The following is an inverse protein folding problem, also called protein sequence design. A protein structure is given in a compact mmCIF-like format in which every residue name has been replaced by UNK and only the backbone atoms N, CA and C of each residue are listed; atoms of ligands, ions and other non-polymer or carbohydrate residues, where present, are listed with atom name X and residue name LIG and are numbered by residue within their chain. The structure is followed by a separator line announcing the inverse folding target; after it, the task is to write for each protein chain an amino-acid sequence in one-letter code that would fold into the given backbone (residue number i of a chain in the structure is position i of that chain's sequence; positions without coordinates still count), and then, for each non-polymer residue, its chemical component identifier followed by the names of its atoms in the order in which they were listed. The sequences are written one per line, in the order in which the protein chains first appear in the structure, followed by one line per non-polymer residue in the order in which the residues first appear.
data_IF_778723894871
#
_entry.id   IF_778723894871
#
_cell.length_a   1.000
_cell.length_b   1.000
_cell.length_c   1.000
_cell.angle_alpha   90.00
_cell.angle_beta   90.00
_cell.angle_gamma   90.00
#
_symmetry.space_group_name_H-M   'P 1'
#
loop_
_entity.id
_entity.type
_entity.pdbx_description
1 polymer ?
#
# COMPACT_ATOMS: atom_id res chain seq x y z
N UNK A 1 -17.68 -11.20 -39.70
CA UNK A 1 -17.32 -9.55 -39.37
C UNK A 1 -15.70 -10.32 -38.84
N UNK A 2 -15.61 -8.82 -40.51
CA UNK A 2 -13.56 -8.82 -40.11
C UNK A 2 -13.74 -7.34 -39.10
N UNK A 3 -13.08 -7.42 -37.55
CA UNK A 3 -12.96 -6.55 -36.80
C UNK A 3 -12.26 -5.53 -37.30
N UNK A 4 -12.12 -4.12 -37.41
CA UNK A 4 -11.19 -3.13 -37.73
C UNK A 4 -10.41 -3.14 -37.20
N UNK A 5 -9.33 -3.43 -37.99
CA UNK A 5 -7.78 -2.72 -37.39
C UNK A 5 -7.42 -1.31 -36.95
N UNK A 6 -7.71 -0.85 -35.75
CA UNK A 6 -7.47 0.64 -35.01
C UNK A 6 -6.31 0.99 -34.93
N UNK A 7 -5.37 -0.06 -34.28
CA UNK A 7 -4.26 0.19 -34.21
C UNK A 7 -2.76 -0.58 -34.36
N UNK A 8 -2.38 -0.78 -36.08
CA UNK A 8 -1.95 -2.19 -36.71
C UNK A 8 -0.69 -1.77 -35.92
N UNK A 9 -0.09 -0.80 -35.78
CA UNK A 9 1.52 -0.48 -35.74
C UNK A 9 1.58 -0.83 -33.93
N UNK A 10 0.63 -0.41 -33.33
CA UNK A 10 0.59 -1.29 -31.36
C UNK A 10 0.39 -2.67 -31.56
N UNK A 11 -0.52 -3.19 -32.56
CA UNK A 11 -0.46 -4.57 -32.74
C UNK A 11 0.77 -5.30 -32.85
N UNK A 12 1.26 -5.02 -34.50
CA UNK A 12 2.70 -5.73 -34.83
C UNK A 12 3.47 -5.54 -33.86
N UNK A 13 3.95 -4.51 -33.16
CA UNK A 13 4.88 -4.22 -31.73
C UNK A 13 4.40 -5.28 -30.88
N UNK A 14 3.11 -5.89 -30.70
CA UNK A 14 3.01 -6.49 -29.15
C UNK A 14 3.40 -7.77 -29.43
N UNK A 15 3.09 -8.53 -31.16
CA UNK A 15 3.07 -9.64 -31.31
C UNK A 15 4.42 -10.21 -31.78
N UNK A 16 5.34 -8.84 -32.17
CA UNK A 16 6.70 -9.32 -32.36
C UNK A 16 7.28 -9.14 -30.67
N UNK A 17 7.10 -8.87 -29.98
CA UNK A 17 8.03 -8.64 -28.74
C UNK A 17 6.90 -10.19 -28.11
N UNK A 18 5.48 -10.66 -28.19
CA UNK A 18 5.32 -11.91 -27.80
C UNK A 18 5.92 -12.96 -28.32
N UNK A 19 6.24 -12.71 -29.76
CA UNK A 19 6.86 -13.97 -30.59
C UNK A 19 8.39 -14.35 -29.70
N UNK A 20 8.94 -13.23 -29.21
CA UNK A 20 10.21 -13.18 -29.23
C UNK A 20 10.53 -13.51 -27.51
N UNK A 21 9.59 -13.61 -26.90
CA UNK A 21 9.48 -14.18 -25.19
C UNK A 21 9.21 -15.43 -25.51
N UNK A 22 8.18 -15.88 -26.40
CA UNK A 22 7.46 -17.08 -26.45
C UNK A 22 6.00 -17.07 -25.95
N UNK A 23 5.50 -16.39 -25.59
CA UNK A 23 4.00 -15.75 -24.94
C UNK A 23 2.82 -15.62 -25.88
N UNK A 24 2.08 -16.71 -25.48
CA UNK A 24 0.83 -16.91 -25.75
C UNK A 24 -0.57 -15.98 -25.48
N UNK A 25 -1.50 -15.74 -26.12
CA UNK A 25 -2.57 -14.79 -25.97
C UNK A 25 -2.84 -15.25 -24.13
N UNK A 26 -3.15 -17.01 -23.86
CA UNK A 26 -3.54 -16.88 -22.63
C UNK A 26 -2.77 -16.15 -21.87
N UNK A 27 -1.57 -16.79 -22.03
CA UNK A 27 -0.61 -15.89 -20.72
C UNK A 27 -0.61 -14.48 -20.90
N UNK A 28 -0.83 -13.80 -22.23
CA UNK A 28 -0.83 -12.53 -21.81
C UNK A 28 -2.13 -12.39 -21.05
N UNK A 29 -3.33 -12.45 -21.03
CA UNK A 29 -4.44 -12.66 -20.25
C UNK A 29 -3.96 -12.63 -18.71
N UNK A 30 -3.25 -13.42 -18.97
CA UNK A 30 -2.88 -13.84 -17.06
C UNK A 30 -2.29 -12.64 -16.56
N UNK A 31 -1.14 -12.39 -17.16
CA UNK A 31 0.04 -11.55 -16.88
C UNK A 31 -0.19 -9.83 -16.22
N UNK A 32 -1.55 -9.79 -17.39
CA UNK A 32 -1.96 -8.58 -17.23
C UNK A 32 -3.40 -7.76 -16.79
N UNK A 33 -3.90 -9.33 -16.33
CA UNK A 33 -5.05 -9.17 -15.28
C UNK A 33 -6.51 -8.67 -16.54
N UNK A 34 -6.73 -9.52 -17.60
CA UNK A 34 -7.92 -8.97 -18.91
C UNK A 34 -8.59 -9.98 -18.68
N UNK A 35 -9.48 -10.19 -19.54
CA UNK A 35 -10.07 -11.03 -20.81
C UNK A 35 -9.29 -12.03 -21.79
N UNK A 36 -9.78 -12.94 -21.73
CA UNK A 36 -8.93 -13.55 -23.02
C UNK A 36 -9.38 -12.51 -24.24
N UNK A 37 -10.77 -12.19 -24.44
CA UNK A 37 -11.43 -11.51 -25.67
C UNK A 37 -10.79 -10.35 -25.94
N UNK A 38 -10.32 -9.78 -24.64
CA UNK A 38 -9.30 -8.30 -24.65
C UNK A 38 -7.92 -8.20 -24.83
N UNK A 39 -7.21 -9.18 -24.50
CA UNK A 39 -6.03 -9.62 -24.82
C UNK A 39 -5.94 -10.09 -26.35
N UNK A 40 -6.65 -10.84 -26.97
CA UNK A 40 -7.17 -11.11 -28.59
C UNK A 40 -7.05 -9.63 -29.28
N UNK A 41 -8.08 -8.80 -28.95
CA UNK A 41 -8.37 -7.71 -29.66
C UNK A 41 -7.20 -6.43 -29.88
N UNK A 42 -6.21 -7.10 -28.21
CA UNK A 42 -4.96 -6.06 -28.33
C UNK A 42 -3.97 -6.84 -29.47
N UNK A 43 -4.27 -7.87 -29.53
CA UNK A 43 -3.10 -8.85 -30.78
C UNK A 43 -3.56 -8.56 -31.95
N UNK A 44 -4.82 -8.39 -32.29
CA UNK A 44 -5.23 -8.03 -33.86
C UNK A 44 -5.11 -6.38 -34.40
N UNK A 45 -5.06 -5.69 -32.86
CA UNK A 45 -4.83 -3.96 -32.93
C UNK A 45 -6.45 -3.63 -33.31
N UNK A 46 -7.45 -4.11 -32.75
CA UNK A 46 -8.96 -3.77 -32.78
C UNK A 46 -9.20 -2.98 -31.22
N UNK A 47 -8.35 -3.06 -30.27
CA UNK A 47 -7.94 -2.43 -29.16
C UNK A 47 -6.89 -2.10 -29.29
N UNK A 48 -6.70 -0.44 -27.92
CA UNK A 48 -5.70 -0.31 -27.15
C UNK A 48 -5.83 -0.19 -25.76
N UNK A 49 -5.05 -0.58 -25.31
CA UNK A 49 -4.92 -1.02 -23.42
C UNK A 49 -5.09 0.73 -23.30
N UNK A 50 -5.44 0.94 -21.75
CA UNK A 50 -5.30 1.90 -21.23
C UNK A 50 -4.25 1.86 -20.28
N UNK A 51 -3.68 3.21 -19.88
CA UNK A 51 -2.41 3.48 -19.21
C UNK A 51 -2.29 2.61 -18.12
N UNK A 52 -3.29 1.92 -17.39
CA UNK A 52 -2.58 0.66 -16.01
C UNK A 52 -2.36 -0.50 -16.93
N UNK A 53 -3.06 -1.19 -18.06
CA UNK A 53 -2.90 -2.16 -18.36
C UNK A 53 -1.54 -2.20 -19.67
N UNK A 54 -1.36 -1.00 -19.93
CA UNK A 54 0.02 -0.71 -21.01
C UNK A 54 1.23 -0.66 -20.11
N UNK A 55 1.15 -0.27 -19.26
CA UNK A 55 2.27 -0.57 -18.08
C UNK A 55 2.39 -1.54 -17.55
N UNK A 56 1.24 -2.23 -17.48
CA UNK A 56 1.44 -3.81 -17.09
C UNK A 56 2.34 -5.00 -18.33
N UNK A 57 1.34 -4.54 -19.60
CA UNK A 57 2.10 -4.67 -20.61
C UNK A 57 3.71 -4.87 -21.23
N UNK A 58 4.34 -3.42 -20.91
CA UNK A 58 5.08 -3.25 -21.34
C UNK A 58 6.04 -3.70 -20.10
N UNK A 59 5.78 -3.90 -18.68
CA UNK A 59 6.98 -4.61 -17.64
C UNK A 59 6.72 -5.85 -17.90
N UNK A 60 5.63 -6.79 -18.55
CA UNK A 60 5.86 -8.43 -18.93
C UNK A 60 6.39 -8.34 -19.87
N UNK A 61 6.28 -7.40 -20.64
CA UNK A 61 7.26 -7.80 -22.05
C UNK A 61 8.51 -7.43 -22.22
N UNK A 62 8.85 -6.71 -21.09
CA UNK A 62 10.31 -6.14 -20.79
C UNK A 62 10.63 -5.03 -21.51
N UNK A 63 9.55 -4.13 -22.05
CA UNK A 63 10.03 -2.97 -22.57
C UNK A 63 9.50 -1.53 -22.48
N UNK A 64 9.77 -0.46 -23.07
CA UNK A 64 8.60 0.65 -22.06
C UNK A 64 7.60 1.19 -23.10
N UNK A 65 6.81 1.62 -21.77
CA UNK A 65 5.36 1.61 -22.46
C UNK A 65 5.23 2.75 -23.84
N UNK A 66 6.01 3.71 -23.56
CA UNK A 66 6.00 4.92 -25.20
C UNK A 66 6.70 3.63 -25.95
N UNK A 67 7.96 2.61 -25.97
CA UNK A 67 8.14 2.05 -27.12
C UNK A 67 6.80 0.82 -27.46
N UNK A 68 6.21 0.76 -26.52
CA UNK A 68 5.03 -0.44 -27.09
C UNK A 68 4.51 0.47 -27.84
N UNK A 69 3.52 1.54 -27.15
CA UNK A 69 2.49 2.79 -27.30
C UNK A 69 2.90 3.16 -28.70
N UNK A 70 3.87 3.84 -29.06
CA UNK A 70 4.41 4.40 -30.02
C UNK A 70 5.40 4.16 -30.90
N UNK A 71 6.29 3.33 -30.52
CA UNK A 71 7.85 2.70 -31.08
C UNK A 71 8.78 3.64 -30.74
N UNK A 72 8.53 4.58 -30.28
CA UNK A 72 9.57 5.66 -29.45
C UNK A 72 9.82 4.99 -28.17
N UNK A 73 11.81 4.86 -27.80
CA UNK A 73 12.23 4.53 -26.21
C UNK A 73 13.19 3.41 -27.20
N UNK A 74 13.59 2.47 -25.77
CA UNK A 74 14.30 1.82 -25.80
C UNK A 74 13.40 0.13 -26.04
N UNK A 75 14.11 -0.53 -26.95
CA UNK A 75 13.63 -1.76 -27.18
C UNK A 75 14.32 -2.91 -26.26
N UNK A 76 15.37 -2.36 -25.30
CA UNK A 76 15.64 -3.63 -24.09
C UNK A 76 15.00 -3.07 -22.68
N UNK A 77 14.21 -3.67 -22.20
CA UNK A 77 13.46 -3.45 -20.64
C UNK A 77 14.51 -4.12 -19.94
N UNK A 78 15.05 -2.81 -19.36
CA UNK A 78 15.40 -3.16 -17.71
C UNK A 78 16.67 -4.36 -17.61
N UNK A 79 17.29 -4.39 -18.22
CA UNK A 79 19.02 -4.88 -17.77
C UNK A 79 19.66 -3.66 -16.64
N UNK A 80 19.80 -4.38 -15.49
CA UNK A 80 20.03 -2.93 -14.66
C UNK A 80 21.34 -1.70 -15.34
N UNK A 81 20.74 -0.81 -15.43
CA UNK A 81 21.22 0.20 -15.97
C UNK A 81 22.98 0.78 -15.32
N UNK A 82 23.59 0.01 -15.40
CA UNK A 82 25.18 0.38 -15.16
C UNK A 82 25.04 1.79 -15.21
N UNK A 83 24.89 2.51 -14.24
CA UNK A 83 25.70 4.23 -13.90
C UNK A 83 25.75 4.96 -15.36
N UNK A 84 24.76 5.89 -15.95
CA UNK A 84 24.85 6.87 -15.69
C UNK A 84 24.45 7.72 -14.54
N UNK A 85 24.85 8.67 -13.75
CA UNK A 85 24.22 9.00 -12.64
C UNK A 85 23.11 10.31 -13.44
N UNK A 86 22.39 9.79 -13.54
CA UNK A 86 20.57 10.21 -13.53
C UNK A 86 21.26 11.34 -12.16
N UNK A 87 20.84 12.76 -12.10
CA UNK A 87 20.86 13.02 -10.77
C UNK A 87 19.65 12.43 -9.90
N UNK A 88 20.26 11.71 -8.78
CA UNK A 88 19.44 10.85 -8.36
C UNK A 88 18.13 11.56 -7.96
N UNK A 89 17.20 10.60 -8.59
CA UNK A 89 15.87 10.67 -7.86
C UNK A 89 16.40 10.63 -6.27
N UNK A 90 16.44 11.42 -5.29
CA UNK A 90 16.56 11.15 -3.93
C UNK A 90 15.83 9.41 -3.66
N UNK A 91 16.45 8.93 -2.95
CA UNK A 91 16.33 7.37 -2.51
C UNK A 91 15.15 7.75 -1.65
N UNK A 92 13.72 8.18 -2.01
CA UNK A 92 12.51 8.47 -1.69
C UNK A 92 11.47 7.72 -0.59
N UNK A 93 11.51 7.32 0.70
CA UNK A 93 11.10 6.45 1.29
C UNK A 93 9.57 7.11 1.36
N UNK A 94 8.90 6.27 1.08
CA UNK A 94 7.17 6.61 0.59
C UNK A 94 6.05 5.74 1.48
N UNK A 95 5.90 5.99 2.69
CA UNK A 95 4.72 5.81 3.22
C UNK A 95 3.69 5.98 2.69
N UNK A 96 2.58 5.13 3.25
CA UNK A 96 0.92 4.95 2.53
C UNK A 96 0.22 5.86 3.64
N UNK A 97 -0.76 6.83 3.66
CA UNK A 97 -1.31 7.37 4.37
C UNK A 97 -2.90 6.21 3.81
N UNK A 98 -3.38 5.52 5.01
CA UNK A 98 -4.41 4.74 4.97
C UNK A 98 -6.25 5.39 5.46
N UNK A 99 -7.37 5.15 4.73
CA UNK A 99 -8.49 5.67 5.26
C UNK A 99 -9.26 4.64 6.05
N UNK A 100 -9.21 4.75 7.35
CA UNK A 100 -9.47 3.95 8.18
C UNK A 100 -11.04 4.49 8.72
N UNK A 101 -11.84 5.34 7.81
CA UNK A 101 -13.10 5.90 8.11
C UNK A 101 -13.79 4.82 7.68
N UNK A 102 -13.43 4.29 6.38
CA UNK A 102 -14.41 2.94 5.82
C UNK A 102 -14.54 1.86 6.58
N UNK A 103 -13.53 1.63 7.53
CA UNK A 103 -13.16 0.00 7.68
C UNK A 103 -13.94 0.13 9.33
N UNK A 104 -14.62 1.34 9.80
CA UNK A 104 -15.23 0.83 11.02
C UNK A 104 -17.04 0.36 10.90
N UNK A 105 -17.13 -0.09 10.06
CA UNK A 105 -18.47 -0.45 10.19
C UNK A 105 -18.72 -2.03 10.57
N UNK A 106 -19.57 -2.56 10.58
CA UNK A 106 -20.23 -4.07 11.54
C UNK A 106 -19.91 -5.15 10.34
N UNK A 107 -18.77 -5.08 10.15
CA UNK A 107 -18.28 -6.83 9.50
C UNK A 107 -16.82 -6.92 8.79
N UNK A 108 -16.56 -5.97 8.47
CA UNK A 108 -15.35 -5.79 7.58
C UNK A 108 -14.08 -5.46 8.26
N UNK A 109 -13.15 -6.98 8.77
CA UNK A 109 -12.14 -6.41 9.46
C UNK A 109 -10.53 -7.53 8.66
N UNK A 110 -9.99 -7.19 7.35
CA UNK A 110 -9.35 -7.47 6.89
C UNK A 110 -8.57 -6.47 6.15
N UNK A 111 -7.46 -5.90 6.72
CA UNK A 111 -6.69 -4.86 6.30
C UNK A 111 -6.04 -5.05 5.07
N UNK A 112 -6.10 -6.17 4.52
CA UNK A 112 -4.92 -6.39 3.53
C UNK A 112 -5.42 -5.90 1.91
N UNK A 113 -6.94 -5.84 2.19
CA UNK A 113 -7.57 -5.82 0.63
C UNK A 113 -8.48 -4.78 0.60
N UNK A 114 -8.59 -3.83 1.36
CA UNK A 114 -10.05 -2.74 1.19
C UNK A 114 -9.78 -1.67 1.87
N UNK A 115 -8.76 -1.44 2.13
CA UNK A 115 -8.42 -0.04 2.90
C UNK A 115 -8.12 0.89 1.64
N UNK A 116 -8.43 2.27 1.40
CA UNK A 116 -8.08 2.72 0.50
C UNK A 116 -6.83 3.68 1.23
N UNK A 117 -5.95 3.96 0.20
CA UNK A 117 -4.91 4.47 -0.07
C UNK A 117 -5.13 6.21 0.16
N UNK A 118 -5.64 7.32 0.61
CA UNK A 118 -5.74 8.30 0.58
C UNK A 118 -4.39 9.16 -0.16
N UNK A 119 -3.43 8.95 0.24
CA UNK A 119 -2.04 9.93 -0.50
C UNK A 119 -1.02 8.89 0.82
N UNK A 120 0.30 9.19 -0.01
CA UNK A 120 1.56 9.11 0.08
C UNK A 120 2.45 10.63 1.00
N UNK A 121 2.87 9.97 1.97
CA UNK A 121 4.01 10.55 2.29
C UNK A 121 5.92 10.43 2.36
N UNK A 122 6.26 11.00 1.79
CA UNK A 122 7.59 10.83 1.20
C UNK A 122 8.63 11.41 1.89
N UNK A 123 9.43 10.87 2.07
CA UNK A 123 11.08 11.31 3.30
C UNK A 123 12.21 10.97 2.34
N UNK A 124 13.28 12.12 2.37
CA UNK A 124 14.34 11.43 1.98
C UNK A 124 14.77 10.12 3.29
N UNK A 125 15.69 8.71 2.38
CA UNK A 125 15.73 7.75 3.26
C UNK A 125 16.39 7.86 4.46
N UNK A 126 17.44 9.01 4.30
CA UNK A 126 18.50 9.82 6.15
C UNK A 126 16.97 10.37 6.57
N UNK A 127 16.20 10.73 6.74
CA UNK A 127 15.11 11.67 7.33
C UNK A 127 14.05 9.96 7.63
N UNK A 128 13.50 9.53 7.09
CA UNK A 128 12.62 8.31 7.20
C UNK A 128 13.84 7.26 8.45
N UNK A 129 15.23 7.16 7.96
CA UNK A 129 15.68 6.20 8.82
C UNK A 129 16.09 6.84 10.15
N UNK A 130 16.26 8.35 10.53
CA UNK A 130 16.43 8.88 11.90
C UNK A 130 15.14 9.27 12.85
N UNK A 131 13.47 8.64 11.79
CA UNK A 131 12.63 8.63 12.51
C UNK A 131 11.70 7.19 12.81
N UNK A 132 12.42 6.04 11.80
CA UNK A 132 11.78 4.43 11.77
C UNK A 132 12.98 3.85 11.71
N UNK A 133 14.18 4.22 11.91
CA UNK A 133 15.07 3.18 12.02
C UNK A 133 15.61 2.54 10.97
N UNK A 134 15.84 1.06 10.65
CA UNK A 134 16.32 0.21 9.44
C UNK A 134 14.89 -0.52 9.01
N UNK A 135 13.71 -0.01 9.12
CA UNK A 135 12.14 -0.50 9.24
C UNK A 135 12.13 -0.08 7.30
N UNK A 136 11.45 -1.43 6.68
CA UNK A 136 10.72 -0.62 5.50
C UNK A 136 10.04 -0.03 5.32
N UNK A 137 9.68 0.45 4.12
CA UNK A 137 9.06 1.37 4.00
C UNK A 137 7.36 0.61 3.70
N UNK A 138 7.37 -0.06 3.51
CA UNK A 138 5.80 -1.26 3.69
C UNK A 138 5.32 -1.40 4.76
N UNK A 139 6.59 -1.37 5.69
CA UNK A 139 6.00 -2.39 6.74
C UNK A 139 5.58 -1.03 8.23
N UNK A 140 6.11 0.43 7.20
CA UNK A 140 4.73 1.91 8.25
C UNK A 140 3.63 1.98 7.12
N UNK A 141 2.99 1.92 7.62
CA UNK A 141 1.46 3.18 7.45
C UNK A 141 1.41 4.01 8.65
N UNK A 142 0.45 4.28 7.81
CA UNK A 142 0.07 6.18 8.38
C UNK A 142 -1.48 6.16 8.35
N UNK A 143 -2.12 6.52 9.97
CA UNK A 143 -3.88 6.25 10.25
C UNK A 143 -3.81 8.05 10.65
N UNK A 144 -4.70 8.10 10.00
CA UNK A 144 -5.29 9.59 10.90
C UNK A 144 -5.97 9.40 12.43
N UNK A 145 -5.98 10.13 13.73
CA UNK A 145 -5.81 9.42 14.69
C UNK A 145 -7.81 10.19 14.70
N UNK A 146 -8.76 9.67 15.60
CA UNK A 146 -10.25 9.86 15.39
C UNK A 146 -10.33 9.70 16.80
N UNK A 147 -11.29 10.37 17.58
CA UNK A 147 -11.46 10.28 19.09
C UNK A 147 -10.64 11.15 19.78
N UNK A 148 -10.46 11.00 21.61
CA UNK A 148 -10.59 11.86 22.37
C UNK A 148 -9.39 10.72 23.51
N UNK A 149 -9.72 9.65 23.62
CA UNK A 149 -9.48 8.88 24.01
C UNK A 149 -7.69 8.13 24.36
N UNK A 150 -7.00 9.04 23.38
CA UNK A 150 -5.59 9.02 23.90
C UNK A 150 -5.04 10.34 24.30
N UNK A 151 -6.05 11.42 24.19
CA UNK A 151 -5.96 12.56 24.54
C UNK A 151 -5.07 12.68 26.18
N UNK A 152 -3.59 13.61 26.67
CA UNK A 152 -3.37 14.29 25.73
C UNK A 152 -2.09 13.70 24.69
N UNK A 153 -2.17 12.94 24.80
CA UNK A 153 -1.04 11.82 23.93
C UNK A 153 -0.63 12.31 22.27
N UNK A 154 -2.00 11.51 21.87
CA UNK A 154 -2.80 11.89 20.67
C UNK A 154 -3.38 12.52 20.61
N UNK A 155 -4.29 13.48 19.85
CA UNK A 155 -5.37 14.40 19.75
C UNK A 155 -5.88 14.11 18.07
N UNK A 156 -7.39 14.16 18.04
CA UNK A 156 -8.23 14.00 16.82
C UNK A 156 -7.38 14.78 15.91
N UNK A 157 -7.28 14.07 14.40
CA UNK A 157 -6.55 15.13 13.41
C UNK A 157 -4.66 14.28 13.25
N UNK A 158 -4.25 14.01 14.28
CA UNK A 158 -2.91 13.62 14.17
C UNK A 158 -2.50 12.73 13.52
N UNK A 159 -1.66 12.27 12.85
CA UNK A 159 -1.33 11.75 11.92
C UNK A 159 -0.11 10.22 12.81
N UNK A 160 -0.91 9.08 13.73
CA UNK A 160 -0.15 8.39 13.73
C UNK A 160 0.35 7.04 12.85
N UNK A 161 2.18 6.95 12.71
CA UNK A 161 2.73 6.18 12.21
C UNK A 161 2.75 4.70 13.19
N UNK A 162 2.50 3.90 12.23
CA UNK A 162 2.51 2.35 12.82
C UNK A 162 3.48 1.29 11.89
N UNK A 163 3.69 0.46 12.86
CA UNK A 163 4.96 -0.21 12.40
C UNK A 163 3.69 -1.69 12.15
N UNK A 164 3.25 -2.23 10.94
CA UNK A 164 2.60 -3.14 10.43
C UNK A 164 2.94 -4.62 10.63
N UNK A 165 4.16 -4.56 10.67
CA UNK A 165 5.16 -5.71 10.74
C UNK A 165 4.90 -6.73 12.19
N UNK A 166 4.76 -5.76 13.11
CA UNK A 166 4.06 -6.04 14.56
C UNK A 166 3.05 -6.78 14.60
N UNK A 167 2.39 -8.07 15.01
CA UNK A 167 1.20 -8.62 14.43
C UNK A 167 0.90 -9.13 16.22
N UNK A 168 1.75 -9.20 17.07
CA UNK A 168 0.74 -9.54 18.05
C UNK A 168 1.33 -8.39 19.14
N UNK A 169 1.00 -8.47 20.58
CA UNK A 169 1.92 -7.71 22.11
C UNK A 169 3.06 -8.13 21.97
N UNK A 170 4.32 -6.98 21.80
CA UNK A 170 5.44 -7.39 21.93
C UNK A 170 6.36 -6.87 23.40
N UNK A 171 5.86 -5.76 23.94
CA UNK A 171 6.37 -4.93 24.63
C UNK A 171 5.28 -3.61 24.96
N UNK A 172 4.96 -2.90 26.30
CA UNK A 172 4.21 -1.49 26.52
C UNK A 172 4.50 -0.60 25.51
N UNK A 173 3.34 -0.41 24.99
CA UNK A 173 3.40 0.80 23.96
C UNK A 173 1.57 1.19 23.32
N UNK A 174 1.86 2.15 22.85
CA UNK A 174 0.56 2.51 21.91
C UNK A 174 0.54 1.14 20.98
N UNK A 175 -0.71 0.83 20.76
CA UNK A 175 -0.91 -0.42 19.52
C UNK A 175 -2.17 0.24 18.78
N UNK A 176 -2.67 -0.02 17.44
CA UNK A 176 -3.69 -0.21 16.72
C UNK A 176 -3.87 -2.07 16.59
N UNK A 177 -5.59 -2.52 17.50
CA UNK A 177 -5.92 -3.62 16.98
C UNK A 177 -7.21 -3.38 17.05
N UNK A 178 -7.70 -4.36 16.98
CA UNK A 178 -9.29 -4.86 16.57
C UNK A 178 -9.55 -5.67 17.98
N UNK A 179 -9.98 -5.61 18.68
CA UNK A 179 -10.71 -6.49 19.91
C UNK A 179 -12.16 -6.41 19.52
N UNK A 180 -12.95 -8.14 19.58
CA UNK A 180 -13.89 -8.13 18.71
C UNK A 180 -14.16 -7.76 18.00
N UNK A 181 -15.14 -6.82 17.79
CA UNK A 181 -15.39 -6.20 16.70
C UNK A 181 -15.13 -4.64 16.41
N UNK A 182 -14.57 -4.37 17.22
CA UNK A 182 -14.33 -2.99 17.40
C UNK A 182 -12.74 -2.47 17.42
N UNK A 183 -12.21 -1.21 16.77
CA UNK A 183 -10.97 -0.77 15.95
C UNK A 183 -10.77 0.02 17.30
N UNK A 184 -9.56 0.14 18.19
CA UNK A 184 -8.77 0.72 18.70
C UNK A 184 -7.48 1.09 18.34
N UNK A 185 -7.23 1.93 18.97
CA UNK A 185 -5.82 2.89 18.99
C UNK A 185 -5.69 2.90 20.99
N UNK A 186 -4.69 2.13 21.57
CA UNK A 186 -5.16 1.98 22.95
C UNK A 186 -3.26 1.72 23.67
N UNK A 187 -2.94 2.03 24.97
CA UNK A 187 -1.73 1.78 25.37
C UNK A 187 -2.08 0.04 25.75
N UNK A 188 -1.20 -0.65 25.57
CA UNK A 188 -1.40 -2.09 26.00
C UNK A 188 0.02 -2.23 26.65
N UNK A 189 -0.41 -2.65 27.94
CA UNK A 189 0.97 -2.73 29.08
C UNK A 189 0.47 -4.69 29.54
N UNK A 190 1.28 -5.07 29.89
CA UNK A 190 1.41 -6.38 30.54
C UNK A 190 1.62 -6.18 31.75
N UNK A 191 0.30 -6.73 33.01
CA UNK A 191 0.03 -6.35 33.90
C UNK A 191 0.06 -7.72 34.78
N UNK A 192 1.08 -8.47 35.16
CA UNK A 192 0.95 -9.59 35.90
C UNK A 192 0.49 -10.63 34.64
N UNK A 193 -0.55 -11.50 34.56
CA UNK A 193 -1.21 -12.32 33.68
C UNK A 193 -2.11 -11.53 32.86
N UNK A 194 -1.94 -10.46 32.91
CA UNK A 194 -3.97 -9.67 32.00
C UNK A 194 -2.80 -8.41 31.07
N UNK A 195 -3.34 -8.62 30.22
CA UNK A 195 -2.78 -7.52 29.11
C UNK A 195 -3.69 -6.27 29.59
N UNK A 196 -3.53 -5.02 29.98
CA UNK A 196 -4.37 -4.34 29.99
C UNK A 196 -4.16 -3.17 28.97
N UNK A 197 -5.38 -2.72 28.71
CA UNK A 197 -5.71 -2.02 28.08
C UNK A 197 -5.98 -0.07 28.41
N UNK A 198 -5.05 0.25 28.09
CA UNK A 198 -4.81 1.71 28.58
C UNK A 198 -5.63 2.63 27.41
N UNK A 199 -6.48 3.61 28.01
CA UNK A 199 -6.45 5.23 27.47
C UNK A 199 -5.65 6.05 28.15
N UNK A 200 -4.97 6.65 27.30
CA UNK A 200 -3.99 7.92 28.03
C UNK A 200 -5.21 9.29 28.70
N UNK A 201 -6.84 9.31 28.24
CA UNK A 201 -7.41 10.25 28.62
C UNK A 201 -7.75 9.48 29.69
N UNK A 202 -7.96 10.14 30.84
CA UNK A 202 -8.48 9.82 32.57
C UNK A 202 -10.28 9.83 32.42
N UNK A 203 -10.68 10.15 31.46
CA UNK A 203 -12.15 10.18 31.48
C UNK A 203 -12.53 8.77 31.25
N UNK A 204 -11.92 7.85 30.41
CA UNK A 204 -11.84 6.57 30.23
C UNK A 204 -11.47 5.72 31.04
N UNK A 205 -12.10 4.93 31.55
CA UNK A 205 -11.71 3.65 32.34
C UNK A 205 -10.79 2.44 31.72
N UNK A 206 -10.28 1.78 32.23
CA UNK A 206 -8.97 0.67 32.01
C UNK A 206 -10.05 -0.48 31.98
N UNK A 207 -9.48 -1.59 31.30
CA UNK A 207 -10.35 -2.26 30.99
C UNK A 207 -9.02 -3.41 30.87
N UNK A 208 -9.35 -5.28 30.54
CA UNK A 208 -8.30 -6.22 30.69
C UNK A 208 -8.77 -6.80 29.51
N UNK A 209 -7.67 -7.36 28.86
CA UNK A 209 -7.57 -8.40 27.82
C UNK A 209 -7.16 -10.23 29.06
N UNK A 210 -7.90 -11.32 29.08
CA UNK A 210 -7.30 -12.35 30.34
C UNK A 210 -7.20 -13.13 29.21
N UNK A 211 -6.60 -14.43 29.61
CA UNK A 211 -6.34 -15.53 28.20
C UNK A 211 -7.28 -16.31 27.85
N UNK A 212 -8.13 -15.97 28.09
CA UNK A 212 -9.51 -16.58 27.62
C UNK A 212 -10.05 -15.96 26.47
N UNK A 213 -9.73 -14.55 26.43
CA UNK A 213 -10.19 -13.29 25.55
C UNK A 213 -8.99 -12.88 24.63
N UNK A 214 -8.06 -14.03 25.04
CA UNK A 214 -7.22 -13.24 23.90
C UNK A 214 -6.68 -13.38 22.45
N UNK A 215 -7.82 -14.38 22.28
CA UNK A 215 -8.14 -14.92 20.94
C UNK A 215 -9.26 -13.65 19.83
N UNK A 216 -9.30 -12.95 20.74
CA UNK A 216 -10.55 -11.87 20.13
C UNK A 216 -9.68 -10.46 19.67
N UNK A 217 -8.27 -10.54 20.18
CA UNK A 217 -7.16 -10.13 20.09
C UNK A 217 -6.69 -9.45 18.86
N UNK A 218 -6.52 -9.08 17.70
CA UNK A 218 -6.18 -8.87 16.75
C UNK A 218 -5.30 -7.54 16.81
N UNK A 219 -3.96 -7.77 16.68
CA UNK A 219 -2.73 -6.48 17.01
C UNK A 219 -2.33 -6.02 15.32
N UNK A 220 -2.82 -5.06 14.95
CA UNK A 220 -2.83 -4.52 13.46
C UNK A 220 -1.50 -3.65 13.10
N UNK A 221 -0.72 -3.44 14.16
CA UNK A 221 0.44 -2.53 14.38
C UNK A 221 0.79 -2.09 15.74
N UNK A 222 2.22 -2.00 15.91
CA UNK A 222 2.63 -1.11 16.93
C UNK A 222 2.81 1.04 16.40
N UNK A 223 2.47 1.43 17.16
CA UNK A 223 2.80 3.24 17.24
C UNK A 223 4.22 3.39 17.42
N UNK A 224 4.41 4.13 16.66
CA UNK A 224 5.78 4.69 16.48
C UNK A 224 6.32 5.69 17.42
N UNK A 225 5.68 6.86 15.96
CA UNK A 225 5.61 8.11 16.16
C UNK A 225 4.16 8.28 15.54
N UNK A 226 3.84 10.17 16.49
CA UNK A 226 2.78 10.60 15.81
C UNK A 226 3.41 12.20 15.33
N UNK A 227 2.65 13.02 14.35
CA UNK A 227 2.63 14.33 13.72
C UNK A 227 1.39 15.01 14.04
N UNK A 228 1.38 15.88 14.69
CA UNK A 228 0.07 16.81 14.70
C UNK A 228 0.25 18.04 13.55
N UNK A 229 -1.12 17.94 13.03
CA UNK A 229 -0.93 19.04 11.69
C UNK A 229 -1.74 19.91 11.96
N UNK A 230 -1.53 21.53 12.02
CA UNK A 230 -2.51 22.24 12.82
C UNK A 230 -2.37 23.26 10.91
N UNK A 231 -3.32 23.27 10.42
CA UNK A 231 -3.62 24.18 9.21
C UNK A 231 -4.42 25.61 9.55
N UNK A 232 -4.14 26.58 9.69
CA UNK A 232 -4.46 28.30 10.06
C UNK A 232 -5.12 28.59 8.82
N UNK A 233 -6.44 29.10 8.45
CA UNK A 233 -6.72 29.96 7.25
C UNK A 233 -6.42 31.57 8.00
N UNK A 234 -5.57 31.81 6.71
CA UNK A 234 -5.36 32.99 6.98
C UNK A 234 -6.39 34.33 6.48
#
# INVERSE_FOLDING_TARGET
MVEEQKYPDFAKRLNELMTNKGISVTQLKSLVGVTYEMARRYTIGAAKPRASVMNKLALALGVSASYLEYGVGEREGCKEMASIPNPTKPDVYRIEVLDLSVSAGPGTYMLSDYVDVLYAIEFTTEHARSLFGNRSQDDIKVMTVNGDSMSPTLVSGDRLFVDISVRHFQTDGVYSFVYGKTFHVKRLQMQGDKLAVLSDNPAYEKWYIDEKSQDQLYVMGKALIHESIKYNRL
#
